data_IF_887480507014
#
_entry.id   IF_887480507014
#
_cell.length_a   1.000
_cell.length_b   1.000
_cell.length_c   1.000
_cell.angle_alpha   90.00
_cell.angle_beta   90.00
_cell.angle_gamma   90.00
#
_symmetry.space_group_name_H-M   'P 1'
#
loop_
_entity.id
_entity.type
_entity.pdbx_description
1 polymer ?
#
# COMPACT_ATOMS: atom_id res chain seq x y z
N UNK A 1 7.91 -5.15 -7.91
CA UNK A 1 7.40 -6.39 -7.07
C UNK A 1 6.17 -5.69 -6.41
N UNK A 2 4.97 -6.64 -6.70
CA UNK A 2 3.10 -5.96 -6.53
C UNK A 2 3.15 -6.28 -4.80
N UNK A 3 3.32 -5.14 -3.99
CA UNK A 3 2.76 -5.65 -2.24
C UNK A 3 1.16 -5.02 -2.64
N UNK A 4 0.28 -5.58 -1.60
CA UNK A 4 -0.89 -5.46 -1.71
C UNK A 4 -1.23 -5.57 -0.65
N UNK A 5 -1.34 -4.22 0.39
CA UNK A 5 -1.93 -4.57 1.66
C UNK A 5 -3.37 -3.84 1.89
N UNK A 6 -4.36 -4.78 2.18
CA UNK A 6 -5.89 -4.56 2.01
C UNK A 6 -6.46 -4.00 3.20
N UNK A 7 -6.75 -2.87 3.28
CA UNK A 7 -7.30 -2.38 4.45
C UNK A 7 -8.94 -2.14 3.91
N UNK A 8 -9.98 -2.74 5.01
CA UNK A 8 -11.35 -2.22 5.18
C UNK A 8 -11.78 -1.44 6.26
N UNK A 9 -11.86 -0.33 5.66
CA UNK A 9 -12.68 0.78 6.53
C UNK A 9 -14.35 0.26 7.09
N UNK A 10 -14.09 -0.41 7.87
CA UNK A 10 -16.19 -0.87 9.06
C UNK A 10 -15.45 -0.45 10.67
N UNK A 11 -15.95 1.03 10.89
CA UNK A 11 -16.25 1.88 11.71
C UNK A 11 -15.04 1.73 13.16
N UNK A 12 -15.02 3.00 14.17
CA UNK A 12 -13.94 3.37 14.43
C UNK A 12 -14.06 2.59 16.07
N UNK A 13 -13.12 0.92 15.83
CA UNK A 13 -12.71 1.20 17.46
C UNK A 13 -12.28 -0.23 17.17
N UNK A 14 -11.89 -1.07 16.25
CA UNK A 14 -10.79 -2.19 15.93
C UNK A 14 -9.63 -1.97 14.64
N UNK A 15 -8.38 -2.14 15.31
CA UNK A 15 -7.18 -2.26 14.57
C UNK A 15 -7.37 -3.84 14.24
N UNK A 16 -7.83 -4.10 13.55
CA UNK A 16 -7.35 -5.37 12.42
C UNK A 16 -6.43 -5.74 11.63
N UNK A 17 -5.40 -5.27 12.00
CA UNK A 17 -3.98 -5.75 11.47
C UNK A 17 -3.86 -7.33 10.67
N UNK A 18 -4.58 -7.08 9.55
CA UNK A 18 -3.99 -8.26 8.18
C UNK A 18 -2.22 -8.30 8.34
N UNK A 19 -1.47 -9.12 8.66
CA UNK A 19 -0.20 -9.38 8.13
C UNK A 19 -0.32 -10.35 7.40
N UNK A 20 -0.34 -10.20 5.97
CA UNK A 20 0.11 -11.23 4.78
C UNK A 20 1.13 -10.77 3.82
N UNK A 21 2.37 -11.04 4.66
CA UNK A 21 3.77 -11.39 3.91
C UNK A 21 3.76 -12.53 2.88
N UNK A 22 3.09 -12.55 1.73
CA UNK A 22 3.17 -13.82 1.41
C UNK A 22 4.23 -13.25 -0.38
N UNK A 23 6.04 -13.47 0.16
CA UNK A 23 6.83 -13.28 -0.45
C UNK A 23 7.27 -14.58 -1.55
N UNK A 24 6.86 -14.61 -2.67
CA UNK A 24 7.00 -15.63 -3.42
C UNK A 24 8.93 -16.13 -3.75
N UNK A 25 9.84 -15.48 -2.75
CA UNK A 25 11.23 -15.19 -2.56
C UNK A 25 11.67 -15.57 -0.84
N UNK A 26 10.65 -15.52 0.13
CA UNK A 26 11.57 -15.56 1.23
C UNK A 26 11.91 -14.26 1.76
N UNK A 27 11.77 -13.25 0.77
CA UNK A 27 11.77 -12.06 0.82
C UNK A 27 11.00 -11.44 2.23
N UNK A 28 11.92 -10.86 3.22
CA UNK A 28 10.60 -10.05 4.14
C UNK A 28 11.66 -8.76 4.90
N UNK A 29 10.81 -7.89 4.86
CA UNK A 29 11.01 -6.71 5.34
C UNK A 29 10.86 -6.19 6.61
N UNK A 30 11.49 -6.04 7.42
CA UNK A 30 11.41 -5.49 8.64
C UNK A 30 10.51 -4.82 9.57
N UNK A 31 9.89 -5.47 10.37
CA UNK A 31 8.47 -5.47 10.74
C UNK A 31 7.99 -3.64 11.24
N UNK A 32 8.77 -3.19 11.82
CA UNK A 32 9.09 -2.31 12.44
C UNK A 32 9.18 -0.77 11.20
N UNK A 33 10.33 -1.38 10.26
CA UNK A 33 10.24 -0.44 8.96
C UNK A 33 8.97 -0.65 8.12
N UNK A 34 8.16 -1.76 7.83
CA UNK A 34 7.27 -2.06 7.31
C UNK A 34 5.97 -1.45 7.75
N UNK A 35 5.63 -1.14 9.16
CA UNK A 35 4.79 -0.34 9.92
C UNK A 35 4.86 1.36 10.02
N UNK A 36 5.98 1.85 9.96
CA UNK A 36 6.31 3.03 9.72
C UNK A 36 5.97 3.42 8.21
N UNK A 37 6.41 2.75 7.44
CA UNK A 37 5.95 3.52 5.86
C UNK A 37 4.76 3.28 5.45
N UNK A 38 3.74 2.51 6.37
CA UNK A 38 2.21 2.23 6.07
C UNK A 38 1.62 3.26 6.90
N UNK A 39 1.98 3.85 8.21
CA UNK A 39 1.29 4.59 8.81
C UNK A 39 1.88 5.96 8.21
N UNK A 40 2.95 6.29 7.38
CA UNK A 40 3.16 7.41 6.34
C UNK A 40 2.18 7.64 5.45
N UNK A 41 2.65 6.70 4.69
CA UNK A 41 1.36 6.29 3.94
C UNK A 41 -0.40 6.52 4.45
N UNK A 42 -0.75 6.07 5.41
CA UNK A 42 -2.02 6.50 5.71
C UNK A 42 -2.66 7.47 5.74
N UNK A 43 -1.49 8.22 7.05
CA UNK A 43 -0.92 9.52 6.84
C UNK A 43 -1.75 10.30 5.89
N UNK A 44 -0.94 10.01 5.09
CA UNK A 44 -1.79 10.69 3.50
C UNK A 44 -2.42 11.16 3.33
N UNK A 45 -3.42 9.64 2.91
CA UNK A 45 -4.61 9.71 2.57
C UNK A 45 -5.52 10.82 3.89
N UNK A 46 -5.25 11.06 5.10
CA UNK A 46 -6.19 11.57 6.01
C UNK A 46 -6.57 12.95 5.42
N UNK A 47 -5.60 13.47 4.67
CA UNK A 47 -6.00 14.81 4.32
C UNK A 47 -6.74 14.87 2.64
N UNK A 48 -6.54 13.77 2.10
CA UNK A 48 -6.90 13.35 0.80
C UNK A 48 -8.40 12.94 0.48
N UNK A 49 -9.46 13.76 -0.23
CA UNK A 49 -10.40 13.24 -0.98
C UNK A 49 -10.86 12.36 -1.71
N UNK A 50 -10.14 12.90 -2.87
CA UNK A 50 -10.04 11.76 -4.33
C UNK A 50 -9.57 10.52 -4.08
N UNK A 51 -10.33 9.73 -4.68
CA UNK A 51 -10.08 8.61 -5.19
C UNK A 51 -9.78 8.12 -6.39
N UNK A 52 -8.23 7.37 -6.68
CA UNK A 52 -8.13 6.64 -8.01
C UNK A 52 -6.97 7.70 -8.27
N UNK A 53 -6.56 9.07 -7.35
CA UNK A 53 -5.29 9.79 -7.32
C UNK A 53 -3.92 8.97 -6.51
N UNK A 54 -3.15 8.71 -7.16
CA UNK A 54 -1.78 8.59 -6.35
C UNK A 54 -1.37 9.79 -5.75
N UNK A 55 -0.79 9.36 -4.15
CA UNK A 55 -0.25 10.70 -3.81
C UNK A 55 1.10 9.55 -3.13
N UNK A 56 2.27 10.78 -2.50
CA UNK A 56 3.43 10.71 -2.48
C UNK A 56 3.09 10.55 -1.22
N UNK A 57 4.31 9.76 -0.55
CA UNK A 57 4.16 10.06 1.30
C UNK A 57 4.89 10.79 1.43
N UNK A 58 4.64 12.03 2.61
CA UNK A 58 6.04 12.69 3.83
C UNK A 58 6.73 11.93 4.41
N UNK A 59 8.37 11.43 4.29
CA UNK A 59 8.77 10.51 4.96
C UNK A 59 9.55 11.29 5.76
N UNK A 60 9.93 10.91 6.92
CA UNK A 60 11.49 11.46 7.93
C UNK A 60 12.88 11.21 7.04
N UNK A 61 13.70 12.05 7.30
CA UNK A 61 14.66 12.65 6.52
C UNK A 61 15.63 11.03 6.87
N UNK A 62 15.58 10.32 7.96
CA UNK A 62 15.91 9.23 8.26
C UNK A 62 15.58 8.10 6.93
N UNK A 63 14.42 7.82 6.08
CA UNK A 63 14.10 7.19 5.19
C UNK A 63 14.15 8.16 3.88
N UNK A 64 15.35 8.87 3.74
CA UNK A 64 15.28 9.35 2.48
C UNK A 64 15.80 8.85 1.49
N UNK A 65 15.35 8.57 0.54
CA UNK A 65 15.91 7.84 -0.84
C UNK A 65 15.05 6.69 -1.10
N UNK A 66 13.86 6.39 -0.01
CA UNK A 66 12.85 5.70 -0.34
C UNK A 66 11.61 6.18 -0.68
N UNK A 67 11.06 6.19 -1.76
CA UNK A 67 9.91 6.29 -1.88
C UNK A 67 8.35 5.15 -1.40
N UNK A 68 7.25 6.08 -1.02
CA UNK A 68 6.19 5.51 -0.44
C UNK A 68 4.90 6.21 -1.15
N UNK A 69 4.20 5.93 -2.00
CA UNK A 69 2.98 6.12 -2.49
C UNK A 69 1.74 5.58 -1.63
N UNK A 70 0.70 5.95 -2.13
CA UNK A 70 -0.53 5.13 -1.80
C UNK A 70 -1.62 5.90 -2.91
N UNK A 71 -2.30 4.87 -3.02
CA UNK A 71 -4.02 5.29 -3.50
C UNK A 71 -4.67 3.92 -3.27
N UNK A 72 -6.22 5.00 -3.17
CA UNK A 72 -7.44 4.94 -2.73
C UNK A 72 -8.11 4.23 -3.53
N UNK A 73 -8.72 3.31 -4.27
CA UNK A 73 -9.79 2.77 -5.33
C UNK A 73 -10.97 2.43 -4.30
N UNK A 74 -11.93 2.27 -5.44
CA UNK A 74 -13.31 1.61 -4.67
C UNK A 74 -13.46 0.38 -5.51
N UNK A 75 -14.19 -0.49 -5.35
CA UNK A 75 -14.16 -2.09 -5.86
C UNK A 75 -15.06 -1.71 -7.12
N UNK A 76 -16.19 -0.59 -7.23
CA UNK A 76 -16.39 -0.22 -8.70
C UNK A 76 -15.31 0.66 -9.35
N UNK A 77 -14.22 1.32 -9.30
CA UNK A 77 -13.35 1.43 -9.91
C UNK A 77 -12.82 0.65 -10.21
N UNK A 78 -12.26 -0.23 -9.30
CA UNK A 78 -11.46 -1.12 -9.96
C UNK A 78 -11.96 -2.45 -10.36
N UNK A 79 -13.64 -2.83 -10.19
CA UNK A 79 -13.98 -3.71 -11.32
C UNK A 79 -14.21 -3.34 -12.58
N UNK A 80 -14.59 -1.90 -13.02
CA UNK A 80 -14.67 -1.44 -14.19
C UNK A 80 -13.53 -1.14 -14.84
N UNK A 81 -12.48 -0.78 -14.13
CA UNK A 81 -11.83 -0.03 -14.86
C UNK A 81 -10.17 -0.44 -14.78
N UNK A 82 -9.70 -1.49 -13.33
CA UNK A 82 -9.19 -1.74 -12.74
C UNK A 82 -8.44 -0.65 -12.38
N UNK A 83 -6.92 -0.76 -11.64
CA UNK A 83 -5.91 0.30 -11.68
C UNK A 83 -4.89 0.82 -12.34
N UNK A 84 -3.89 1.93 -12.54
CA UNK A 84 -3.12 1.86 -13.14
C UNK A 84 -2.24 2.69 -12.21
N UNK A 85 -1.07 2.54 -11.83
CA UNK A 85 -0.10 3.64 -10.55
C UNK A 85 1.13 3.20 -10.77
N UNK A 86 2.17 3.82 -10.91
CA UNK A 86 3.26 3.43 -10.65
C UNK A 86 3.91 2.55 -11.88
N UNK A 87 4.73 1.49 -11.38
CA UNK A 87 4.87 0.37 -12.16
C UNK A 87 4.13 -1.16 -11.99
N UNK A 88 2.72 -0.77 -11.37
CA UNK A 88 1.52 -1.92 -10.91
C UNK A 88 0.44 -1.18 -11.91
N UNK A 89 -0.15 -2.71 -12.66
CA UNK A 89 -1.48 -2.76 -13.37
C UNK A 89 -2.23 -3.73 -12.93
N UNK A 90 -3.11 -3.47 -11.89
CA UNK A 90 -4.21 -3.67 -11.30
C UNK A 90 -5.62 -4.15 -12.38
N UNK A 91 -5.57 -5.47 -13.55
CA UNK A 91 -7.18 -5.15 -14.28
C UNK A 91 -8.47 -5.37 -14.15
N UNK A 92 -9.02 -4.90 -14.79
CA UNK A 92 -10.37 -4.16 -14.64
C UNK A 92 -10.73 -6.12 -14.35
N UNK A 93 -12.14 -5.98 -13.48
CA UNK A 93 -13.00 -6.94 -13.19
C UNK A 93 -12.13 -7.98 -11.97
N UNK A 94 -10.96 -6.97 -11.17
CA UNK A 94 -10.54 -7.41 -10.50
C UNK A 94 -11.38 -7.12 -9.08
N UNK A 95 -11.23 -7.81 -8.17
CA UNK A 95 -11.84 -7.91 -6.75
C UNK A 95 -10.85 -7.80 -5.35
N UNK A 96 -11.07 -7.03 -4.40
CA UNK A 96 -10.75 -7.30 -3.11
C UNK A 96 -11.02 -8.51 -2.61
N UNK A 97 -10.02 -9.27 -1.68
CA UNK A 97 -10.53 -10.36 -1.23
C UNK A 97 -9.82 -9.66 0.55
N UNK A 98 -10.62 -10.11 1.67
CA UNK A 98 -12.05 -9.90 1.64
C UNK A 98 -12.78 -8.55 1.09
N UNK A 99 -13.88 -8.83 0.43
CA UNK A 99 -14.53 -7.78 -0.35
C UNK A 99 -14.95 -6.60 0.47
N UNK A 100 -14.20 -5.23 0.08
CA UNK A 100 -14.38 -3.90 0.52
C UNK A 100 -14.96 -3.31 -0.26
N UNK A 101 -15.39 -1.94 -0.05
CA UNK A 101 -16.10 -0.69 -0.77
C UNK A 101 -15.10 0.22 -1.07
N UNK A 102 -14.11 0.43 -0.55
CA UNK A 102 -12.95 0.86 -0.38
C UNK A 102 -11.47 0.11 -0.36
N UNK A 103 -10.27 0.23 -0.80
CA UNK A 103 -9.04 -0.43 -0.54
C UNK A 103 -8.01 0.59 -0.96
N UNK A 104 -7.44 0.82 0.03
CA UNK A 104 -5.83 1.67 0.32
C UNK A 104 -4.81 0.40 -0.53
N UNK A 105 -4.51 0.60 -1.31
CA UNK A 105 -2.71 -0.09 -1.92
C UNK A 105 -1.85 1.10 -1.38
N UNK A 106 -0.45 0.46 -0.74
CA UNK A 106 0.87 1.16 -0.55
C UNK A 106 1.87 0.67 -1.50
N UNK A 107 2.06 1.74 -1.97
CA UNK A 107 3.29 1.29 -3.19
C UNK A 107 4.80 1.83 -2.44
N UNK A 108 5.82 1.11 -2.40
CA UNK A 108 6.95 1.48 -1.54
C UNK A 108 8.15 0.92 -2.59
N UNK A 109 9.03 1.78 -2.80
CA UNK A 109 9.94 1.62 -3.64
C UNK A 109 11.34 1.69 -2.72
N UNK A 110 12.33 0.81 -2.25
CA UNK A 110 13.67 1.38 -1.55
C UNK A 110 14.16 1.57 -2.41
N UNK A 111 14.07 1.58 -3.28
CA UNK A 111 15.69 2.04 -4.13
C UNK A 111 17.26 1.32 -3.71
N UNK A 112 17.85 2.19 -3.74
CA UNK A 112 19.04 1.84 -3.12
C UNK A 112 19.18 1.03 -1.78
N UNK A 113 18.29 1.29 -0.70
CA UNK A 113 18.02 0.63 0.26
C UNK A 113 17.61 -1.19 0.18
N UNK A 114 17.20 -1.38 -1.21
CA UNK A 114 17.05 -2.76 -1.29
C UNK A 114 17.86 -3.77 -0.71
N UNK A 115 19.25 -3.76 -1.07
CA UNK A 115 19.98 -4.72 -0.27
C UNK A 115 20.05 -4.85 1.45
N UNK A 116 19.62 -3.75 1.83
CA UNK A 116 19.71 -3.18 2.96
C UNK A 116 18.56 -3.94 3.94
N UNK A 117 17.81 -4.10 3.53
CA UNK A 117 16.01 -4.12 4.44
C UNK A 117 15.34 -5.52 3.52
N UNK A 118 15.56 -5.66 2.43
CA UNK A 118 15.32 -7.37 2.18
C UNK A 118 16.74 -8.38 2.83
N UNK A 119 15.81 -9.20 3.68
CA UNK A 119 16.75 -10.01 4.01
C UNK A 119 16.09 -11.65 3.15
N UNK A 120 17.33 -11.95 2.97
CA UNK A 120 16.71 -13.37 2.07
C UNK A 120 16.34 -14.81 3.23
#
# INVERSE_FOLDING_TARGET
>A
LLYTSLFSSASPSSLIHFNSTTSILNVTLPHSLFQSLEDCALKTLTNQHHTGALYQAILPDNLSGIEVSIVRLTGKSLWNHGAKFSNVLIPARSVSVPPARRVAIVYQNLGNWSNHWYIV
#
